data_IF_147175381808
#
_entry.id   IF_147175381808
#
_cell.length_a   1.000
_cell.length_b   1.000
_cell.length_c   1.000
_cell.angle_alpha   90.00
_cell.angle_beta   90.00
_cell.angle_gamma   90.00
#
_symmetry.space_group_name_H-M   'P 1'
#
loop_
_entity.id
_entity.type
_entity.pdbx_description
1 polymer ?
#
# COMPACT_ATOMS: atom_id res chain seq x y z
N UNK A 1 17.06 -4.38 11.37
CA UNK A 1 17.62 -3.10 10.66
C UNK A 1 17.50 -2.96 9.10
N UNK A 2 16.50 -3.86 8.72
CA UNK A 2 16.00 -3.15 7.57
C UNK A 2 14.51 -3.64 7.34
N UNK A 3 13.89 -4.88 7.66
CA UNK A 3 12.39 -4.90 8.14
C UNK A 3 11.86 -4.32 8.64
N UNK A 4 12.39 -3.45 9.78
CA UNK A 4 12.27 -2.42 10.44
C UNK A 4 11.84 -0.83 9.93
N UNK A 5 12.49 -1.07 8.88
CA UNK A 5 11.92 0.10 8.14
C UNK A 5 10.78 0.28 7.50
N UNK A 6 10.44 -1.10 6.71
CA UNK A 6 9.60 -1.43 6.35
C UNK A 6 7.92 -1.52 7.40
N UNK A 7 8.59 -2.30 8.59
CA UNK A 7 7.24 -2.09 9.57
C UNK A 7 7.25 -0.67 9.99
N UNK A 8 7.74 0.71 10.13
CA UNK A 8 7.90 1.87 10.21
C UNK A 8 7.04 2.46 9.09
N UNK A 9 6.99 2.25 8.22
CA UNK A 9 6.26 2.76 7.01
C UNK A 9 5.18 1.99 6.71
N UNK A 10 4.58 0.39 6.75
CA UNK A 10 3.34 0.07 7.09
C UNK A 10 2.78 0.81 8.30
N UNK A 11 2.87 1.20 9.04
CA UNK A 11 2.57 1.78 10.41
C UNK A 11 2.20 3.34 10.22
N UNK A 12 3.18 3.61 9.51
CA UNK A 12 3.00 5.30 9.07
C UNK A 12 1.05 5.64 9.09
N UNK A 13 1.19 7.11 8.75
CA UNK A 13 -0.19 7.36 9.20
C UNK A 13 -0.63 7.21 7.22
N UNK A 14 -1.74 6.92 7.07
CA UNK A 14 -2.54 6.05 6.01
C UNK A 14 -2.60 7.47 4.84
N UNK A 15 -2.45 7.61 4.01
CA UNK A 15 -2.58 8.35 2.90
C UNK A 15 -2.74 7.88 1.24
N UNK A 16 -3.37 8.37 0.38
CA UNK A 16 -3.18 7.67 -0.64
C UNK A 16 -1.97 7.71 -1.33
N UNK A 17 -1.57 8.68 -0.85
CA UNK A 17 0.24 8.99 -2.02
C UNK A 17 0.86 8.05 -1.51
N UNK A 18 0.82 7.53 -0.10
CA UNK A 18 1.93 6.28 0.36
C UNK A 18 1.42 5.10 -0.15
N UNK A 19 0.06 4.60 -1.26
CA UNK A 19 -0.28 3.26 -1.77
C UNK A 19 0.78 2.71 -2.31
N UNK A 20 1.37 3.23 -3.65
CA UNK A 20 1.92 2.87 -4.81
C UNK A 20 3.35 2.47 -3.99
N UNK A 21 4.00 3.36 -2.90
CA UNK A 21 5.21 2.82 -2.10
C UNK A 21 5.41 1.75 -1.42
N UNK A 22 3.84 1.18 -0.56
CA UNK A 22 3.51 0.22 -0.23
C UNK A 22 3.43 -0.93 -0.97
N UNK A 23 2.97 -0.41 -2.29
CA UNK A 23 2.92 -1.58 -2.99
C UNK A 23 3.87 -2.11 -3.43
N UNK A 24 4.94 -1.31 -3.77
CA UNK A 24 6.42 -1.25 -4.41
C UNK A 24 6.75 -2.44 -3.38
N UNK A 25 6.89 -2.11 -2.06
CA UNK A 25 8.18 -2.95 -1.44
C UNK A 25 7.13 -4.14 -0.67
N UNK A 26 5.76 -4.15 -1.30
CA UNK A 26 5.11 -5.63 -0.78
C UNK A 26 5.58 -6.55 -2.00
N UNK A 27 5.68 -5.56 -3.20
CA UNK A 27 6.11 -6.72 -4.40
C UNK A 27 7.44 -7.05 -4.46
N UNK A 28 8.40 -6.47 -3.80
CA UNK A 28 9.76 -6.75 -4.11
C UNK A 28 10.00 -7.73 -2.71
N UNK A 29 9.06 -7.22 -1.44
CA UNK A 29 9.09 -8.41 -0.62
C UNK A 29 8.65 -10.05 -1.00
N UNK A 30 7.74 -9.95 -1.81
CA UNK A 30 6.81 -11.13 -2.71
C UNK A 30 8.30 -11.96 -3.55
N UNK A 31 8.93 -11.04 -4.04
CA UNK A 31 10.19 -11.63 -4.85
C UNK A 31 11.33 -12.24 -4.63
N UNK A 32 11.66 -11.96 -3.28
CA UNK A 32 12.44 -11.85 -2.11
C UNK A 32 12.09 -13.10 -1.67
N UNK A 33 10.70 -13.42 -1.51
CA UNK A 33 10.48 -14.66 -0.65
C UNK A 33 11.15 -16.09 -0.79
N UNK A 34 11.44 -16.61 -1.59
CA UNK A 34 11.69 -17.44 -1.90
C UNK A 34 13.36 -17.74 -1.79
N UNK A 35 14.31 -16.65 -1.87
CA UNK A 35 15.24 -16.78 -1.61
C UNK A 35 15.89 -16.36 0.19
N UNK A 36 14.70 -15.40 0.83
CA UNK A 36 14.71 -15.38 2.14
C UNK A 36 14.45 -16.68 2.51
N UNK A 37 13.38 -17.86 2.09
CA UNK A 37 13.25 -18.91 2.73
C UNK A 37 14.58 -19.88 2.64
N UNK A 38 15.16 -19.63 1.22
CA UNK A 38 16.76 -20.50 0.67
C UNK A 38 17.68 -19.86 2.12
N UNK A 39 17.81 -18.86 2.22
CA UNK A 39 19.28 -18.36 2.80
C UNK A 39 18.93 -18.75 4.02
N UNK A 40 18.10 -18.27 4.65
CA UNK A 40 17.65 -18.92 6.10
C UNK A 40 16.42 -20.17 6.29
N UNK A 41 17.18 -20.84 6.17
CA UNK A 41 16.58 -22.44 6.06
C UNK A 41 16.67 -22.97 7.58
N UNK A 42 17.67 -22.51 8.34
CA UNK A 42 17.72 -23.55 9.46
C UNK A 42 16.79 -23.07 10.63
N UNK A 43 17.17 -23.66 11.22
CA UNK A 43 16.00 -23.82 12.15
C UNK A 43 16.09 -22.48 13.39
N UNK A 44 17.16 -22.08 13.54
CA UNK A 44 17.81 -21.15 14.03
C UNK A 44 17.36 -19.84 13.61
N UNK A 45 16.84 -19.36 12.39
CA UNK A 45 16.84 -18.57 11.49
C UNK A 45 14.82 -18.25 10.98
N UNK A 46 14.39 -19.13 12.27
CA UNK A 46 12.28 -19.35 11.41
C UNK A 46 12.14 -17.59 12.29
N UNK A 47 12.89 -17.19 12.83
CA UNK A 47 12.55 -15.39 13.45
C UNK A 47 12.45 -14.83 12.03
N UNK A 48 13.65 -14.92 11.40
CA UNK A 48 13.85 -14.08 10.34
C UNK A 48 12.73 -14.20 9.20
N UNK A 49 12.50 -15.48 8.78
CA UNK A 49 11.37 -15.68 8.23
C UNK A 49 10.35 -15.26 8.51
N UNK A 50 9.39 -15.26 9.78
CA UNK A 50 8.45 -15.02 9.94
C UNK A 50 8.50 -13.60 10.21
N UNK A 51 9.28 -12.78 10.58
CA UNK A 51 9.55 -11.39 10.49
C UNK A 51 9.00 -10.50 9.10
N UNK A 52 9.66 -11.46 8.34
CA UNK A 52 9.83 -11.11 6.56
C UNK A 52 8.62 -11.58 6.32
N UNK A 53 7.90 -12.39 6.49
CA UNK A 53 6.75 -13.04 6.39
C UNK A 53 5.51 -11.84 6.54
N UNK A 54 5.50 -11.60 8.10
CA UNK A 54 5.02 -10.69 8.74
C UNK A 54 4.90 -9.23 8.83
N UNK A 55 6.09 -8.85 7.95
CA UNK A 55 6.13 -7.65 7.19
C UNK A 55 4.93 -7.67 5.99
N UNK A 56 5.53 -8.62 5.09
CA UNK A 56 5.07 -8.44 3.54
C UNK A 56 2.93 -8.81 3.87
N UNK A 57 2.54 -9.22 4.84
CA UNK A 57 1.39 -9.27 5.02
C UNK A 57 0.45 -7.80 6.05
N UNK A 58 1.63 -7.34 6.24
CA UNK A 58 1.46 -6.23 6.87
C UNK A 58 0.99 -4.92 5.72
N UNK A 59 2.31 -5.21 4.44
CA UNK A 59 2.41 -4.12 3.67
C UNK A 59 1.02 -4.26 3.31
N UNK A 60 0.51 -5.42 2.34
CA UNK A 60 -0.37 -6.00 1.69
C UNK A 60 -1.82 -5.43 2.60
N UNK A 61 -1.78 -5.60 4.08
CA UNK A 61 -3.08 -4.80 4.47
C UNK A 61 -3.09 -3.89 4.63
N UNK A 62 -1.83 -3.20 4.80
CA UNK A 62 -2.41 -1.39 5.36
C UNK A 62 -2.50 -1.12 3.69
N UNK A 63 -1.85 -1.28 2.65
CA UNK A 63 -2.07 -1.06 1.07
C UNK A 63 -3.41 -1.24 0.84
N UNK A 64 -4.24 -2.51 1.50
CA UNK A 64 -5.76 -2.39 1.29
C UNK A 64 -6.68 -1.45 2.13
N UNK A 65 -6.26 -1.25 3.25
CA UNK A 65 -6.81 -0.58 4.42
C UNK A 65 -7.01 0.89 3.54
N UNK A 66 -5.76 1.38 3.14
CA UNK A 66 -5.39 2.38 2.52
C UNK A 66 -6.47 2.91 1.17
N UNK A 67 -6.55 1.63 0.56
CA UNK A 67 -7.63 1.82 -0.48
C UNK A 67 -8.87 2.23 -0.01
N UNK A 68 -9.66 1.82 1.05
CA UNK A 68 -10.58 1.75 1.61
C UNK A 68 -10.56 3.71 2.58
N UNK A 69 -9.32 3.98 2.81
CA UNK A 69 -9.49 5.05 3.38
C UNK A 69 -10.04 6.09 1.96
N UNK A 70 -9.26 5.83 0.90
CA UNK A 70 -9.22 6.54 0.21
C UNK A 70 -10.71 6.91 -0.77
N UNK A 71 -11.41 5.37 -1.25
CA UNK A 71 -12.73 5.01 -1.30
C UNK A 71 -13.54 6.19 -0.99
N UNK A 72 -13.55 5.64 1.07
CA UNK A 72 -14.19 6.75 2.10
C UNK A 72 -14.03 8.55 1.82
N UNK A 73 -12.92 8.88 1.30
CA UNK A 73 -12.88 9.99 1.40
C UNK A 73 -13.16 10.73 0.32
N UNK A 74 -13.07 9.99 -1.24
CA UNK A 74 -14.01 10.50 -2.53
C UNK A 74 -15.06 10.90 -1.91
N UNK A 75 -16.28 9.48 -1.47
CA UNK A 75 -17.38 9.64 -1.15
C UNK A 75 -18.01 10.82 -0.25
N UNK A 76 -17.24 11.25 0.50
CA UNK A 76 -17.02 12.02 1.61
C UNK A 76 -17.16 13.60 0.83
N UNK A 77 -16.25 13.74 0.05
CA UNK A 77 -16.00 14.81 -0.31
C UNK A 77 -17.21 14.91 -1.51
N UNK A 78 -17.71 14.22 -2.84
CA UNK A 78 -18.20 14.05 -3.92
C UNK A 78 -19.93 14.68 -3.06
N UNK A 79 -19.92 14.40 -1.99
CA UNK A 79 -21.22 14.83 -1.52
C UNK A 79 -21.41 16.32 -0.82
N UNK A 80 -19.72 16.99 -0.40
CA UNK A 80 -19.96 18.07 0.00
C UNK A 80 -19.60 19.75 -1.41
N UNK A 81 -19.27 19.33 -2.40
CA UNK A 81 -18.79 20.42 -3.27
C UNK A 81 -19.46 20.17 -4.20
N UNK A 82 -20.58 20.64 -4.71
CA UNK A 82 -20.96 21.52 -5.97
C UNK A 82 -20.23 22.37 -7.00
N UNK A 83 -20.32 21.47 -8.19
CA UNK A 83 -19.27 22.86 -8.97
C UNK A 83 -20.67 23.59 -9.82
N UNK A 84 -20.68 25.18 -9.42
CA UNK A 84 -21.75 26.00 -10.12
C UNK A 84 -21.76 26.17 -11.45
N UNK A 85 -20.79 26.03 -11.50
CA UNK A 85 -20.56 26.11 -13.36
C UNK A 85 -20.54 25.45 -14.21
N UNK A 86 -21.15 23.95 -13.43
CA UNK A 86 -21.44 22.58 -14.41
C UNK A 86 -19.82 22.06 -14.99
N UNK A 87 -18.81 22.25 -14.47
CA UNK A 87 -17.18 21.91 -14.93
C UNK A 87 -17.30 20.54 -14.11
N UNK A 88 -15.91 20.04 -15.08
CA UNK A 88 -15.68 18.44 -14.55
C UNK A 88 -15.24 18.58 -13.12
N UNK A 89 -15.35 18.18 -11.73
CA UNK A 89 -15.11 18.47 -10.70
C UNK A 89 -13.97 17.55 -10.17
N UNK A 90 -12.59 18.87 -9.80
CA UNK A 90 -11.22 18.27 -9.85
C UNK A 90 -11.22 16.95 -8.81
N UNK A 91 -11.76 16.46 -8.20
CA UNK A 91 -11.96 15.07 -7.52
C UNK A 91 -11.81 14.26 -8.46
N UNK A 92 -12.73 14.93 -9.58
CA UNK A 92 -12.52 13.37 -10.87
C UNK A 92 -11.30 12.98 -11.67
N UNK A 93 -10.60 14.13 -11.82
CA UNK A 93 -9.28 14.02 -12.40
C UNK A 93 -8.81 13.34 -11.22
N UNK A 94 -8.14 13.73 -10.27
CA UNK A 94 -7.67 12.82 -8.68
C UNK A 94 -8.42 11.29 -8.80
N UNK A 95 -8.87 10.96 -8.94
CA UNK A 95 -9.71 9.66 -8.89
C UNK A 95 -9.18 8.77 -10.05
N UNK A 96 -9.27 9.42 -10.95
CA UNK A 96 -8.73 8.99 -12.34
C UNK A 96 -7.29 8.92 -12.63
N UNK A 97 -6.70 9.59 -11.97
CA UNK A 97 -5.36 9.74 -11.70
C UNK A 97 -4.75 8.87 -11.05
N UNK A 98 -5.29 8.37 -9.98
CA UNK A 98 -5.11 7.66 -8.82
C UNK A 98 -4.98 6.01 -9.18
N UNK A 99 -6.62 5.71 -10.47
CA UNK A 99 -6.78 4.70 -10.52
C UNK A 99 -6.04 3.92 -12.05
N UNK A 100 -5.26 5.40 -12.46
CA UNK A 100 -4.42 4.96 -13.74
C UNK A 100 -3.07 4.48 -13.13
N UNK A 101 -2.78 4.80 -11.73
CA UNK A 101 -1.16 4.60 -11.21
C UNK A 101 -1.30 3.35 -10.35
N UNK A 102 -2.85 2.76 -10.29
CA UNK A 102 -2.99 1.36 -9.45
C UNK A 102 -3.13 0.18 -10.33
N UNK A 103 -3.35 0.43 -11.79
CA UNK A 103 -3.14 -0.18 -12.91
C UNK A 103 -1.67 -0.63 -13.51
N UNK A 104 -0.62 0.05 -12.93
CA UNK A 104 0.87 -0.07 -12.60
C UNK A 104 1.21 -1.68 -11.93
N UNK A 105 0.47 -2.03 -11.23
CA UNK A 105 1.16 -3.01 -10.10
C UNK A 105 -0.43 -4.38 -10.16
N UNK A 106 -1.24 -3.85 -11.46
CA UNK A 106 -1.75 -5.54 -11.64
C UNK A 106 -1.37 -6.38 -12.29
#
# INVERSE_FOLDING_TARGET
>A
MLLSFGDAIARSKRSPEKLFVLLDMYQIMRELHTEIETIFKGKACVEIRDSAMGLTKRLAQTAHETFGDFEEAVEKDATKTAVLDGTVHPLTSYVINYLQGSYFFK
#
